data_IF_249070315096
#
_entry.id   IF_249070315096
#
_cell.length_a   1.000
_cell.length_b   1.000
_cell.length_c   1.000
_cell.angle_alpha   90.00
_cell.angle_beta   90.00
_cell.angle_gamma   90.00
#
_symmetry.space_group_name_H-M   'P 1'
#
loop_
_entity.id
_entity.type
_entity.pdbx_description
1 polymer ?
#
# COMPACT_ATOMS: atom_id res chain seq x y z
N UNK A 1 -74.63 22.04 55.11
CA UNK A 1 -74.58 21.09 56.21
C UNK A 1 -73.21 20.72 56.24
N UNK A 2 -72.87 20.59 57.64
CA UNK A 2 -71.30 20.03 57.92
C UNK A 2 -71.18 18.62 58.10
N UNK A 3 -70.21 18.06 57.37
CA UNK A 3 -69.81 16.34 57.40
C UNK A 3 -68.22 16.68 58.02
N UNK A 4 -67.98 16.25 59.18
CA UNK A 4 -66.54 16.12 59.06
C UNK A 4 -66.63 14.27 59.75
N UNK A 5 -65.28 13.41 59.18
CA UNK A 5 -65.19 12.38 59.76
C UNK A 5 -64.86 10.65 58.45
N UNK A 6 -63.63 10.00 58.29
CA UNK A 6 -63.33 9.67 59.40
C UNK A 6 -62.13 9.06 58.95
N UNK A 7 -60.77 8.81 59.73
CA UNK A 7 -59.65 7.95 60.02
C UNK A 7 -59.84 6.49 59.77
N UNK A 8 -58.52 5.92 58.90
CA UNK A 8 -58.47 4.79 59.90
C UNK A 8 -57.03 3.48 58.90
N UNK A 9 -56.15 3.86 59.11
CA UNK A 9 -55.29 3.00 58.93
C UNK A 9 -55.35 2.09 58.18
N UNK A 10 -53.78 1.61 57.22
CA UNK A 10 -53.06 1.26 57.57
C UNK A 10 -52.90 -0.99 57.35
N UNK A 11 -52.75 -1.30 56.17
CA UNK A 11 -51.57 -2.51 56.27
C UNK A 11 -50.49 -2.41 55.32
N UNK A 12 -49.61 -2.55 55.63
CA UNK A 12 -48.37 -3.34 54.58
C UNK A 12 -48.43 -4.39 53.64
N UNK A 13 -47.91 -4.19 52.55
CA UNK A 13 -46.68 -5.52 52.00
C UNK A 13 -46.70 -5.67 50.70
N UNK A 14 -45.63 -5.01 49.60
CA UNK A 14 -44.55 -5.80 49.72
C UNK A 14 -44.24 -6.86 48.85
N UNK A 15 -44.13 -7.07 47.22
CA UNK A 15 -43.78 -7.68 47.01
C UNK A 15 -43.48 -7.44 45.09
N UNK A 16 -42.30 -7.63 45.04
CA UNK A 16 -41.38 -7.29 43.87
C UNK A 16 -42.49 -8.00 42.74
N UNK A 17 -42.83 -7.09 40.78
CA UNK A 17 -43.57 -7.21 40.11
C UNK A 17 -42.74 -8.09 38.80
N UNK A 18 -42.11 -9.45 39.06
CA UNK A 18 -41.94 -9.86 38.24
C UNK A 18 -43.55 -10.31 37.11
N UNK A 19 -43.37 -9.93 36.03
CA UNK A 19 -44.57 -10.01 35.40
C UNK A 19 -43.71 -9.78 33.53
N UNK A 20 -43.69 -11.07 33.19
CA UNK A 20 -44.72 -11.91 32.26
C UNK A 20 -44.65 -11.02 30.78
N UNK A 21 -43.42 -11.33 30.04
CA UNK A 21 -44.08 -12.60 29.15
C UNK A 21 -45.48 -12.76 28.24
N UNK A 22 -45.75 -12.47 27.23
CA UNK A 22 -46.49 -12.67 26.07
C UNK A 22 -46.26 -10.84 24.79
N UNK A 23 -45.35 -11.14 24.58
CA UNK A 23 -45.61 -10.09 23.24
C UNK A 23 -45.07 -10.76 22.00
N UNK A 24 -44.85 -10.41 20.99
CA UNK A 24 -44.37 -11.14 19.48
C UNK A 24 -43.86 -12.43 19.33
N UNK A 25 -44.74 -13.20 19.44
CA UNK A 25 -44.53 -14.30 18.36
C UNK A 25 -45.37 -13.94 17.04
N UNK A 26 -44.36 -13.51 16.43
CA UNK A 26 -44.81 -13.36 15.00
C UNK A 26 -43.83 -12.99 13.98
N UNK A 27 -42.27 -12.73 13.41
CA UNK A 27 -41.44 -12.04 12.34
C UNK A 27 -40.93 -12.90 12.69
N UNK A 28 -41.11 -14.05 12.17
CA UNK A 28 -39.95 -15.19 11.55
C UNK A 28 -40.12 -15.66 10.33
N UNK A 29 -40.07 -14.61 8.81
CA UNK A 29 -39.83 -15.21 7.68
C UNK A 29 -39.14 -14.16 6.63
N UNK A 30 -37.62 -13.54 7.15
CA UNK A 30 -36.86 -12.82 6.20
C UNK A 30 -35.95 -13.79 5.83
N UNK A 31 -36.09 -14.17 4.48
CA UNK A 31 -35.31 -15.05 3.50
C UNK A 31 -33.58 -14.46 3.76
N UNK A 32 -32.76 -15.20 3.94
CA UNK A 32 -31.03 -14.60 3.55
C UNK A 32 -30.98 -14.48 1.81
N UNK A 33 -31.45 -13.94 1.29
CA UNK A 33 -30.87 -13.21 -0.33
C UNK A 33 -29.33 -13.68 -0.18
N UNK A 34 -28.43 -14.25 -0.29
CA UNK A 34 -27.26 -14.01 -0.59
C UNK A 34 -26.84 -13.12 -1.36
N UNK A 35 -25.96 -12.48 -1.10
CA UNK A 35 -26.22 -10.97 -1.45
C UNK A 35 -24.97 -11.54 -3.02
N UNK A 36 -25.44 -10.74 -4.21
CA UNK A 36 -24.46 -10.97 -5.67
C UNK A 36 -22.61 -10.69 -5.52
N UNK A 37 -22.60 -11.56 -6.17
CA UNK A 37 -21.19 -11.17 -6.69
C UNK A 37 -20.96 -10.10 -7.32
N UNK A 38 -21.15 -9.14 -7.16
CA UNK A 38 -20.54 -7.44 -7.83
C UNK A 38 -19.66 -7.60 -8.75
N UNK A 39 -20.04 -8.50 -10.36
CA UNK A 39 -19.21 -8.05 -11.23
C UNK A 39 -19.70 -6.81 -11.64
N UNK A 40 -19.51 -4.93 -11.32
CA UNK A 40 -19.81 -3.99 -11.98
C UNK A 40 -19.45 -4.54 -13.57
N UNK A 41 -20.94 -4.18 -14.05
CA UNK A 41 -20.88 -4.26 -15.33
C UNK A 41 -20.52 -2.74 -15.93
N UNK A 42 -19.30 -2.73 -15.64
CA UNK A 42 -19.08 -1.07 -16.54
C UNK A 42 -19.17 -1.02 -17.98
N UNK A 43 -20.45 -1.09 -18.40
CA UNK A 43 -21.20 -0.58 -19.82
C UNK A 43 -19.85 0.19 -20.37
N UNK A 44 -20.31 -0.02 -21.79
CA UNK A 44 -19.33 0.14 -23.03
C UNK A 44 -18.24 1.35 -22.99
N UNK A 45 -17.11 1.66 -23.17
CA UNK A 45 -16.06 3.13 -22.78
C UNK A 45 -16.65 4.07 -23.36
N UNK A 46 -17.63 5.12 -22.93
CA UNK A 46 -17.83 5.98 -23.82
C UNK A 46 -17.10 6.75 -24.80
N UNK A 47 -16.97 6.24 -26.33
CA UNK A 47 -16.19 7.50 -27.26
C UNK A 47 -17.46 8.58 -27.27
N UNK A 48 -17.05 9.41 -26.64
CA UNK A 48 -17.48 10.56 -26.35
C UNK A 48 -16.70 12.13 -27.59
N UNK A 49 -17.38 12.06 -28.88
CA UNK A 49 -16.69 12.62 -29.76
C UNK A 49 -16.62 14.32 -29.21
N UNK A 50 -15.78 14.79 -29.33
CA UNK A 50 -15.18 16.14 -29.22
C UNK A 50 -16.55 16.94 -29.63
N UNK A 51 -17.29 17.29 -28.50
CA UNK A 51 -18.01 18.59 -29.17
C UNK A 51 -17.39 19.81 -29.07
N UNK A 52 -17.26 20.38 -29.99
CA UNK A 52 -16.73 21.78 -30.40
C UNK A 52 -17.60 22.73 -29.84
N UNK A 53 -17.10 23.67 -28.38
CA UNK A 53 -18.00 24.84 -28.36
C UNK A 53 -17.48 25.59 -26.54
N UNK A 54 -16.40 25.92 -26.21
CA UNK A 54 -16.85 27.03 -25.14
C UNK A 54 -16.05 27.59 -25.12
N UNK A 55 -16.42 28.75 -25.03
CA UNK A 55 -14.71 30.31 -24.77
C UNK A 55 -14.11 29.85 -23.99
N UNK A 56 -12.36 30.59 -24.21
CA UNK A 56 -11.69 30.09 -23.07
C UNK A 56 -11.51 31.14 -21.74
N UNK A 57 -11.87 30.43 -20.67
CA UNK A 57 -12.02 30.64 -19.68
C UNK A 57 -10.10 30.75 -19.35
N UNK A 58 -9.46 31.64 -18.83
CA UNK A 58 -7.90 31.96 -18.79
C UNK A 58 -7.58 30.43 -18.11
N UNK A 59 -7.54 29.30 -18.60
CA UNK A 59 -7.10 28.32 -17.26
C UNK A 59 -5.45 28.48 -17.01
N UNK A 60 -5.17 28.42 -16.30
CA UNK A 60 -3.76 28.55 -15.94
C UNK A 60 -2.84 27.83 -16.22
N UNK A 61 -1.88 28.17 -17.29
CA UNK A 61 -1.14 26.42 -17.75
C UNK A 61 -0.53 25.92 -16.83
N UNK A 62 -0.95 24.61 -16.91
CA UNK A 62 0.00 23.78 -15.59
C UNK A 62 1.23 23.92 -16.85
N UNK A 63 2.51 24.12 -16.41
CA UNK A 63 4.27 23.32 -16.61
C UNK A 63 3.70 22.41 -17.38
N UNK A 64 4.05 22.63 -18.43
CA UNK A 64 4.65 21.01 -19.53
C UNK A 64 5.08 20.39 -18.76
N UNK A 65 3.99 18.63 -18.36
CA UNK A 65 4.93 17.90 -17.55
C UNK A 65 5.97 17.20 -18.47
N UNK A 66 7.14 17.55 -17.98
CA UNK A 66 8.71 17.56 -18.66
C UNK A 66 8.79 16.10 -18.41
N UNK A 67 8.12 15.29 -19.26
CA UNK A 67 8.35 13.69 -19.72
C UNK A 67 9.73 13.12 -19.46
N UNK A 68 10.53 12.94 -18.26
CA UNK A 68 12.11 12.72 -18.51
C UNK A 68 12.44 12.11 -19.64
N UNK A 69 13.33 12.06 -20.83
CA UNK A 69 14.26 11.18 -21.51
C UNK A 69 13.92 9.90 -21.27
N UNK A 70 13.18 8.69 -21.55
CA UNK A 70 13.21 7.88 -21.37
C UNK A 70 14.54 7.48 -21.00
N UNK A 71 15.57 7.47 -19.89
CA UNK A 71 17.09 7.02 -19.47
C UNK A 71 16.80 5.42 -19.78
N UNK A 72 18.63 5.24 -20.01
CA UNK A 72 18.34 3.76 -19.96
C UNK A 72 19.01 3.00 -18.88
N UNK A 73 17.97 2.86 -17.54
CA UNK A 73 18.31 2.26 -16.11
C UNK A 73 18.98 1.18 -16.05
N UNK A 74 19.44 0.86 -16.73
CA UNK A 74 20.30 -0.98 -16.83
C UNK A 74 21.36 0.26 -17.15
N UNK A 75 22.04 0.86 -18.01
CA UNK A 75 23.19 1.48 -17.77
C UNK A 75 23.58 2.28 -16.48
N UNK A 76 22.35 3.17 -16.51
CA UNK A 76 22.74 4.18 -15.01
C UNK A 76 22.91 3.28 -13.45
N UNK A 77 22.54 2.25 -13.87
CA UNK A 77 22.55 1.34 -12.42
C UNK A 77 23.99 0.82 -12.68
N UNK A 78 24.72 0.50 -14.15
CA UNK A 78 26.00 -0.83 -14.15
C UNK A 78 26.96 0.68 -14.05
N UNK A 79 26.69 1.94 -14.32
CA UNK A 79 27.67 2.84 -13.95
C UNK A 79 27.72 3.78 -13.05
N UNK A 80 27.04 3.51 -12.28
CA UNK A 80 26.93 4.15 -10.70
C UNK A 80 28.31 3.72 -9.72
N UNK A 81 28.88 4.21 -9.45
CA UNK A 81 30.09 3.30 -8.90
C UNK A 81 29.76 3.07 -6.66
N UNK A 82 28.61 3.65 -6.63
CA UNK A 82 27.85 3.59 -5.15
C UNK A 82 26.78 1.96 -5.29
N UNK A 83 26.74 1.80 -6.31
CA UNK A 83 25.86 0.22 -6.65
C UNK A 83 26.57 -1.10 -6.71
N UNK A 84 26.18 -1.40 -5.57
CA UNK A 84 27.34 -2.84 -5.16
C UNK A 84 27.64 -3.74 -6.50
N UNK A 85 28.45 -4.50 -6.93
CA UNK A 85 29.25 -5.13 -7.55
C UNK A 85 27.85 -6.20 -7.42
N UNK A 86 27.38 -6.70 -6.52
CA UNK A 86 26.78 -7.91 -6.19
C UNK A 86 25.13 -7.31 -7.35
N UNK A 87 24.96 -5.88 -6.94
CA UNK A 87 23.68 -5.86 -7.62
C UNK A 87 23.93 -5.40 -8.90
N UNK A 88 24.79 -5.01 -9.83
CA UNK A 88 25.60 -4.96 -10.80
C UNK A 88 25.88 -6.59 -11.75
N UNK A 89 26.10 -7.06 -11.00
CA UNK A 89 26.08 -8.85 -11.20
C UNK A 89 25.16 -9.11 -12.39
N UNK A 90 23.91 -8.85 -11.28
CA UNK A 90 22.31 -9.15 -11.62
C UNK A 90 22.53 -8.95 -13.35
N UNK A 91 22.52 -7.98 -13.61
CA UNK A 91 22.33 -6.91 -14.82
C UNK A 91 23.61 -6.82 -16.17
N UNK A 92 24.04 -8.13 -15.63
CA UNK A 92 25.26 -8.15 -16.89
C UNK A 92 24.86 -9.22 -18.18
N UNK A 93 23.32 -9.30 -17.33
CA UNK A 93 22.63 -10.30 -18.96
C UNK A 93 21.16 -10.35 -18.31
N UNK A 94 20.16 -9.66 -19.19
CA UNK A 94 19.10 -9.82 -19.86
C UNK A 94 18.35 -10.82 -19.13
N UNK A 95 17.15 -11.09 -18.39
CA UNK A 95 16.19 -12.54 -18.62
C UNK A 95 15.70 -13.13 -19.12
N UNK A 96 15.19 -12.23 -19.81
CA UNK A 96 14.14 -12.59 -21.48
C UNK A 96 14.34 -11.80 -22.36
N UNK A 97 15.17 -12.78 -23.17
CA UNK A 97 15.24 -11.59 -24.67
C UNK A 97 16.42 -10.29 -24.65
N UNK A 98 16.00 -9.27 -24.56
CA UNK A 98 16.52 -7.74 -24.06
C UNK A 98 15.66 -7.28 -22.73
N UNK A 99 14.94 -7.50 -21.89
CA UNK A 99 14.79 -7.15 -20.94
C UNK A 99 15.48 -7.59 -19.45
N UNK A 100 15.64 -6.54 -18.92
CA UNK A 100 16.65 -6.46 -17.51
C UNK A 100 15.40 -6.59 -16.04
N UNK A 101 15.45 -7.48 -15.07
CA UNK A 101 14.49 -7.21 -13.95
C UNK A 101 14.80 -6.03 -13.26
N UNK A 102 14.49 -4.95 -13.99
CA UNK A 102 14.60 -3.68 -13.45
C UNK A 102 13.10 -2.91 -13.62
N UNK A 103 12.33 -2.27 -12.49
CA UNK A 103 11.57 -1.61 -13.06
C UNK A 103 11.90 -0.35 -12.65
N UNK A 104 11.29 0.66 -13.13
CA UNK A 104 11.38 2.33 -13.26
C UNK A 104 10.35 3.10 -13.26
N UNK A 105 10.07 3.99 -12.20
CA UNK A 105 9.19 5.02 -12.07
C UNK A 105 9.41 6.31 -12.08
N UNK A 106 8.86 7.05 -12.55
CA UNK A 106 8.94 8.75 -12.48
C UNK A 106 8.25 10.04 -12.05
N UNK A 107 9.13 10.35 -10.94
CA UNK A 107 7.87 11.33 -10.45
C UNK A 107 8.82 12.33 -9.33
N UNK A 108 8.30 13.52 -9.07
CA UNK A 108 8.94 14.51 -8.35
C UNK A 108 8.76 13.98 -6.69
N UNK A 109 10.45 14.13 -6.29
CA UNK A 109 11.07 13.38 -4.90
C UNK A 109 11.46 14.74 -4.34
N UNK A 110 12.40 15.35 -5.24
CA UNK A 110 13.32 16.31 -4.77
C UNK A 110 13.63 17.91 -5.35
N UNK A 111 12.35 17.97 -5.32
CA UNK A 111 11.61 19.42 -6.22
C UNK A 111 12.80 20.05 -7.29
N UNK A 112 13.23 19.10 -8.10
CA UNK A 112 13.82 19.31 -9.65
C UNK A 112 13.02 19.54 -10.64
N UNK A 113 13.93 20.31 -11.68
CA UNK A 113 13.09 21.01 -12.74
C UNK A 113 12.86 19.58 -13.68
N UNK A 114 12.85 18.41 -13.74
CA UNK A 114 12.53 16.89 -13.97
C UNK A 114 12.68 16.13 -13.15
N UNK A 115 11.48 15.12 -14.05
CA UNK A 115 10.97 14.02 -12.88
C UNK A 115 12.45 13.32 -12.08
N UNK A 116 12.54 12.83 -10.97
CA UNK A 116 13.38 12.02 -10.31
C UNK A 116 12.97 10.46 -10.80
N UNK A 117 14.04 9.96 -10.94
CA UNK A 117 14.10 8.51 -11.37
C UNK A 117 14.23 7.65 -10.19
N UNK A 118 13.11 6.70 -9.87
CA UNK A 118 13.49 5.42 -9.03
C UNK A 118 13.53 3.85 -9.49
N UNK A 119 14.85 3.41 -9.45
CA UNK A 119 15.16 2.34 -9.96
C UNK A 119 14.97 1.05 -9.31
N UNK A 120 14.26 0.01 -9.18
CA UNK A 120 14.26 -1.36 -8.43
C UNK A 120 14.63 -2.14 -9.33
N UNK A 121 15.78 -2.74 -8.69
CA UNK A 121 16.58 -3.89 -9.84
C UNK A 121 15.89 -5.18 -8.90
N UNK A 122 16.13 -6.49 -9.46
CA UNK A 122 15.02 -7.33 -8.90
C UNK A 122 15.81 -8.95 -9.17
N UNK A 123 15.78 -9.88 -8.68
CA UNK A 123 15.65 -11.31 -9.47
C UNK A 123 14.85 -11.67 -10.60
N UNK A 124 15.33 -12.00 -11.98
CA UNK A 124 14.79 -12.78 -12.80
C UNK A 124 13.40 -13.00 -12.56
N UNK A 125 13.74 -14.15 -11.68
CA UNK A 125 12.95 -15.68 -11.60
C UNK A 125 11.76 -15.32 -10.94
N UNK A 126 11.59 -15.03 -9.23
CA UNK A 126 11.03 -14.47 -8.40
C UNK A 126 10.69 -12.86 -8.15
N UNK A 127 11.52 -12.34 -8.87
CA UNK A 127 10.98 -10.46 -8.82
C UNK A 127 11.04 -10.14 -7.75
N UNK A 128 12.00 -10.25 -6.70
CA UNK A 128 12.69 -10.47 -5.44
C UNK A 128 13.37 -9.22 -5.67
N UNK A 129 13.01 -7.55 -4.94
CA UNK A 129 13.93 -6.43 -5.15
C UNK A 129 15.02 -6.87 -4.19
N UNK A 130 16.22 -6.75 -5.27
CA UNK A 130 17.98 -7.03 -4.30
C UNK A 130 18.36 -5.26 -4.28
N UNK A 131 17.78 -3.94 -4.71
CA UNK A 131 17.92 -2.99 -4.41
C UNK A 131 17.48 -1.98 -4.86
N UNK A 132 17.15 -0.66 -4.71
CA UNK A 132 16.42 0.24 -5.13
C UNK A 132 17.51 1.64 -5.09
N UNK A 133 17.31 2.30 -5.38
CA UNK A 133 17.70 3.86 -6.10
C UNK A 133 16.79 5.00 -6.69
N UNK A 134 17.11 5.91 -6.23
CA UNK A 134 16.33 7.60 -6.58
C UNK A 134 17.95 8.44 -7.40
N UNK A 135 17.70 8.79 -8.27
CA UNK A 135 18.35 9.58 -9.26
C UNK A 135 17.33 10.52 -9.63
N UNK A 136 18.61 11.59 -9.58
CA UNK A 136 18.10 13.19 -9.25
C UNK A 136 18.65 13.18 -11.00
N UNK A 137 18.26 14.57 -11.44
CA UNK A 137 19.16 15.48 -12.71
C UNK A 137 19.86 16.33 -12.00
N UNK A 138 21.12 16.64 -12.34
CA UNK A 138 21.61 17.95 -11.74
C UNK A 138 22.77 18.17 -13.07
N UNK A 139 22.34 19.06 -13.76
CA UNK A 139 23.43 19.84 -14.76
C UNK A 139 23.76 19.24 -15.85
N UNK A 140 22.36 18.04 -16.26
CA UNK A 140 22.18 17.19 -17.42
C UNK A 140 23.07 16.09 -17.44
N UNK A 141 22.89 15.78 -15.98
CA UNK A 141 23.60 13.75 -15.50
C UNK A 141 22.57 13.72 -14.49
N UNK A 142 22.00 12.43 -14.29
CA UNK A 142 21.68 11.79 -13.22
C UNK A 142 23.08 11.29 -12.26
N UNK A 143 22.40 11.71 -11.25
CA UNK A 143 23.15 11.26 -9.71
C UNK A 143 22.78 10.83 -8.78
N UNK A 144 22.98 9.94 -8.15
CA UNK A 144 22.48 8.75 -7.09
C UNK A 144 21.92 9.79 -5.76
N UNK A 145 21.10 10.00 -5.45
CA UNK A 145 20.96 10.76 -4.55
C UNK A 145 19.72 9.57 -3.25
N UNK A 146 19.69 7.87 -3.28
CA UNK A 146 19.46 7.34 -2.53
C UNK A 146 19.52 6.12 -2.87
N UNK A 147 20.42 5.42 -2.00
CA UNK A 147 20.54 3.76 -2.30
C UNK A 147 19.80 2.87 -1.04
N UNK A 148 19.50 1.83 -1.21
CA UNK A 148 18.82 0.41 -0.46
C UNK A 148 19.35 -0.50 -1.41
N UNK A 149 20.09 -1.14 -0.69
CA UNK A 149 20.65 -2.86 -1.03
C UNK A 149 20.37 -3.99 -0.21
N UNK A 150 19.27 -3.93 0.96
CA UNK A 150 19.55 -4.82 2.06
C UNK A 150 17.93 -5.43 1.32
N UNK A 151 18.49 -6.52 0.94
CA UNK A 151 17.24 -7.62 0.52
C UNK A 151 16.11 -8.45 1.26
N UNK A 152 14.97 -8.16 0.88
CA UNK A 152 14.29 -7.98 -0.34
C UNK A 152 13.98 -6.30 0.02
N UNK A 153 13.87 -5.34 -0.66
CA UNK A 153 13.81 -4.15 -0.79
C UNK A 153 13.43 -3.55 -2.33
N UNK A 154 12.17 -2.91 -1.66
CA UNK A 154 11.76 -2.26 -3.03
C UNK A 154 11.49 -0.89 -2.58
N UNK A 155 11.21 0.18 -3.73
CA UNK A 155 10.99 1.80 -3.16
C UNK A 155 9.36 2.06 -4.51
N UNK A 156 8.90 2.65 -3.75
CA UNK A 156 7.37 3.35 -4.26
C UNK A 156 7.77 5.08 -4.38
N UNK A 157 7.01 5.66 -4.77
CA UNK A 157 6.48 7.19 -5.10
C UNK A 157 5.25 7.23 -4.32
N UNK A 158 4.74 7.51 -3.14
CA UNK A 158 3.45 7.40 -2.89
C UNK A 158 3.28 9.09 -2.31
N UNK A 159 2.53 10.06 -3.46
CA UNK A 159 2.45 11.20 -3.28
C UNK A 159 3.72 12.53 -2.71
N UNK A 160 4.93 12.19 -3.60
CA UNK A 160 5.78 13.09 -3.42
C UNK A 160 7.31 12.47 -2.28
N UNK A 161 6.77 11.67 -1.72
CA UNK A 161 7.74 10.85 -1.11
C UNK A 161 8.18 9.59 -1.54
N UNK A 162 9.22 9.07 -0.98
CA UNK A 162 10.01 8.24 -1.47
C UNK A 162 9.10 6.35 -0.23
N UNK A 163 9.04 5.75 -0.39
CA UNK A 163 8.10 4.79 0.72
C UNK A 163 9.23 3.81 0.28
N UNK A 164 9.68 2.89 0.85
CA UNK A 164 10.24 2.02 1.15
C UNK A 164 10.23 0.97 1.86
N UNK A 165 9.98 -0.37 1.10
CA UNK A 165 9.39 -1.66 1.86
C UNK A 165 10.37 -2.61 1.84
N UNK A 166 10.75 -2.93 3.25
CA UNK A 166 11.51 -4.37 3.89
C UNK A 166 10.93 -5.25 4.08
N UNK A 167 11.41 -6.50 3.61
CA UNK A 167 10.50 -7.58 4.10
C UNK A 167 11.96 -8.25 5.10
N UNK A 168 11.81 -8.77 5.94
CA UNK A 168 12.19 -9.23 7.39
C UNK A 168 12.22 -10.40 7.56
N UNK A 169 12.74 -11.40 7.58
CA UNK A 169 12.72 -12.98 7.99
C UNK A 169 13.33 -13.51 9.36
N UNK A 170 12.26 -14.07 10.32
CA UNK A 170 12.80 -14.60 11.53
C UNK A 170 13.80 -15.92 10.68
N UNK A 171 14.64 -16.37 11.94
CA UNK A 171 15.40 -17.32 11.96
C UNK A 171 13.97 -18.50 11.89
N UNK A 172 14.53 -19.57 10.71
CA UNK A 172 13.75 -20.17 10.05
C UNK A 172 12.47 -20.08 9.50
N UNK A 173 12.29 -18.89 9.06
CA UNK A 173 11.56 -18.60 7.96
C UNK A 173 11.84 -19.39 6.90
N UNK A 174 10.50 -19.88 5.60
CA UNK A 174 10.87 -20.12 4.41
C UNK A 174 10.87 -18.94 3.73
N UNK A 175 12.00 -19.26 2.40
CA UNK A 175 12.24 -18.11 1.77
C UNK A 175 11.04 -17.27 0.93
N UNK A 176 10.23 -17.97 0.92
CA UNK A 176 8.83 -17.88 -0.06
C UNK A 176 8.25 -17.07 0.89
N UNK A 177 8.37 -16.85 2.82
CA UNK A 177 7.43 -16.38 3.47
C UNK A 177 8.40 -15.89 4.72
N UNK A 178 8.40 -14.26 4.38
CA UNK A 178 8.88 -13.90 5.39
C UNK A 178 7.73 -13.45 6.71
N UNK A 179 8.48 -13.05 7.82
CA UNK A 179 7.80 -13.07 9.14
C UNK A 179 7.05 -11.28 9.41
N UNK A 180 7.51 -10.32 8.80
CA UNK A 180 7.34 -9.30 8.68
C UNK A 180 8.09 -8.70 7.86
N UNK A 181 7.51 -6.91 8.00
CA UNK A 181 8.83 -6.30 6.86
C UNK A 181 7.93 -4.32 7.55
N UNK A 182 9.32 -3.95 7.12
CA UNK A 182 9.14 -2.40 7.41
C UNK A 182 8.91 -1.79 6.55
N UNK A 183 8.11 -0.75 6.55
CA UNK A 183 7.58 0.67 5.40
C UNK A 183 8.26 1.80 5.73
N UNK A 184 8.93 2.05 5.36
CA UNK A 184 9.48 3.62 5.63
C UNK A 184 9.59 4.72 4.54
N UNK A 185 9.07 6.00 5.18
CA UNK A 185 8.77 7.14 4.05
C UNK A 185 10.02 8.03 4.31
N UNK A 186 10.41 8.34 3.43
CA UNK A 186 11.85 8.89 3.37
C UNK A 186 10.84 10.43 2.39
N UNK A 187 11.04 11.50 3.01
CA UNK A 187 11.08 13.09 2.70
C UNK A 187 12.72 13.79 2.14
N UNK A 188 12.69 14.17 1.11
CA UNK A 188 13.49 14.75 0.51
C UNK A 188 13.96 16.35 1.39
N UNK A 189 14.74 16.37 2.30
CA UNK A 189 15.79 17.24 2.72
C UNK A 189 16.68 17.86 2.09
N UNK A 190 17.13 19.14 2.24
CA UNK A 190 17.60 20.00 0.91
C UNK A 190 18.74 19.30 -0.30
N UNK A 191 19.32 18.23 0.92
CA UNK A 191 20.78 17.65 0.17
C UNK A 191 20.53 16.23 0.29
N UNK A 192 19.65 15.64 1.10
CA UNK A 192 19.32 14.30 1.10
C UNK A 192 17.84 13.61 1.50
N UNK A 193 17.53 12.34 1.14
CA UNK A 193 16.19 11.31 1.74
C UNK A 193 16.14 11.51 3.70
N UNK A 194 15.69 11.99 4.24
CA UNK A 194 15.32 11.51 5.39
C UNK A 194 14.32 10.91 5.66
N UNK A 195 14.67 9.89 6.63
CA UNK A 195 13.35 9.12 6.96
C UNK A 195 12.50 10.09 8.13
N UNK A 196 11.11 9.64 7.76
CA UNK A 196 10.17 10.58 8.29
C UNK A 196 9.40 9.80 9.30
N UNK A 197 9.26 8.12 8.55
CA UNK A 197 8.26 7.16 9.47
C UNK A 197 8.99 5.97 9.05
N UNK A 198 8.95 5.29 10.34
CA UNK A 198 8.50 3.72 9.69
C UNK A 198 7.74 2.94 10.42
N UNK A 199 7.00 2.02 10.13
CA UNK A 199 5.94 1.44 10.34
C UNK A 199 6.66 -0.73 10.46
N UNK A 200 6.25 -0.77 11.60
CA UNK A 200 6.71 -2.85 11.44
C UNK A 200 5.57 -3.55 11.47
N UNK A 201 5.42 -4.52 9.97
CA UNK A 201 3.95 -4.99 10.07
C UNK A 201 4.74 -6.55 10.78
N UNK A 202 3.75 -7.30 11.31
CA UNK A 202 3.77 -8.59 11.33
C UNK A 202 3.34 -9.43 10.56
N UNK A 203 3.27 -10.67 9.43
CA UNK A 203 2.48 -10.97 9.18
C UNK A 203 1.59 -12.01 9.85
N UNK A 204 0.46 -12.49 9.28
CA UNK A 204 -0.23 -13.24 9.71
C UNK A 204 0.00 -14.66 9.54
N UNK A 205 0.53 -15.62 10.34
CA UNK A 205 0.76 -16.86 10.22
C UNK A 205 -0.56 -17.81 10.02
N UNK A 206 -1.89 -17.36 9.57
CA UNK A 206 -3.13 -17.88 9.48
C UNK A 206 -3.07 -19.30 8.62
N UNK A 207 -2.36 -18.38 7.73
CA UNK A 207 -2.46 -19.60 6.17
C UNK A 207 -1.11 -20.68 6.37
N UNK A 208 -0.35 -20.98 7.57
CA UNK A 208 0.74 -21.74 7.25
C UNK A 208 0.52 -23.05 8.31
N UNK A 209 -0.99 -23.20 9.21
CA UNK A 209 -1.14 -23.83 10.11
C UNK A 209 -1.41 -25.25 9.32
N UNK A 210 -0.22 -26.03 9.28
CA UNK A 210 0.02 -27.63 8.44
C UNK A 210 0.63 -28.13 9.99
N UNK A 211 0.36 -27.83 11.68
CA UNK A 211 0.14 -28.66 12.70
C UNK A 211 -0.75 -29.94 12.56
N UNK A 212 0.11 -30.60 11.17
CA UNK A 212 -0.96 -31.70 11.29
C UNK A 212 0.18 -32.95 12.00
N UNK A 213 -0.23 -33.21 13.61
CA UNK A 213 0.30 -34.14 14.57
C UNK A 213 0.56 -35.58 13.21
N UNK A 214 1.83 -35.69 13.81
CA UNK A 214 2.42 -37.37 13.39
C UNK A 214 1.40 -38.72 13.87
N UNK A 215 1.16 -39.23 12.91
CA UNK A 215 0.55 -40.74 14.04
C UNK A 215 1.26 -41.03 14.50
N UNK A 216 0.33 -41.63 15.70
CA UNK A 216 1.58 -42.84 16.91
C UNK A 216 1.54 -43.88 15.83
N UNK A 217 2.90 -44.51 16.14
CA UNK A 217 2.95 -45.93 15.99
C UNK A 217 2.32 -46.57 17.57
#
# INVERSE_FOLDING_TARGET
>A
MRGLGTRGRQVLKAGSAATAALAALGLFLTACATGGTGARDEGPASREAVAKGAAPSAEAVAPPSKTPKRVDAVKLVKDDPEVSESVKSTLTKPCVADEYPVDVSYGELTGGTTDDIVVNVMTCGDAVGIGSYVYREESGRYENVFKAEEPPVYAEIDRGDLVVTQQLYKKGDPVEYPSSEEVITYGWTATRFAEESRTHNDYSNAVGGVDTPAPAN
#
